data_IF_644119634048
#
_entry.id   IF_644119634048
#
_cell.length_a   1.000
_cell.length_b   1.000
_cell.length_c   1.000
_cell.angle_alpha   90.00
_cell.angle_beta   90.00
_cell.angle_gamma   90.00
#
_symmetry.space_group_name_H-M   'P 1'
#
loop_
_entity.id
_entity.type
_entity.pdbx_description
1 polymer ?
#
# COMPACT_ATOMS: atom_id res chain seq x y z
N UNK A 1 -35.93 46.89 -45.30
CA UNK A 1 -36.27 46.39 -45.08
C UNK A 1 -36.02 45.12 -43.64
N UNK A 2 -36.66 45.98 -42.59
CA UNK A 2 -36.66 45.32 -40.87
C UNK A 2 -35.28 44.16 -40.58
N UNK A 3 -34.95 44.54 -39.97
CA UNK A 3 -33.54 43.38 -38.79
C UNK A 3 -34.70 42.81 -38.16
N UNK A 4 -34.10 41.87 -37.77
CA UNK A 4 -33.80 41.65 -35.79
C UNK A 4 -32.47 41.10 -36.04
N UNK A 5 -30.88 41.46 -35.32
CA UNK A 5 -31.19 40.89 -33.63
C UNK A 5 -31.37 40.04 -33.50
N UNK A 6 -30.91 39.03 -33.50
CA UNK A 6 -30.70 37.94 -32.93
C UNK A 6 -29.59 38.08 -31.75
N UNK A 7 -29.40 38.59 -30.42
CA UNK A 7 -28.80 38.41 -29.69
C UNK A 7 -29.05 37.05 -28.93
N UNK A 8 -28.22 35.71 -29.03
CA UNK A 8 -28.06 34.76 -28.25
C UNK A 8 -27.08 34.30 -27.62
N UNK A 9 -26.67 34.79 -26.78
CA UNK A 9 -26.03 34.25 -25.58
C UNK A 9 -25.85 33.13 -25.25
N UNK A 10 -24.57 32.07 -25.44
CA UNK A 10 -24.41 31.01 -24.87
C UNK A 10 -22.69 30.60 -25.10
N UNK A 11 -21.89 31.58 -23.98
CA UNK A 11 -20.87 31.03 -23.19
C UNK A 11 -20.93 29.48 -22.61
N UNK A 12 -20.22 28.63 -22.49
CA UNK A 12 -19.61 27.80 -21.70
C UNK A 12 -18.91 26.60 -22.28
N UNK A 13 -17.74 27.34 -22.76
CA UNK A 13 -16.37 25.54 -22.58
C UNK A 13 -16.17 25.58 -21.48
N UNK A 14 -16.90 24.45 -20.33
CA UNK A 14 -16.56 23.70 -19.29
C UNK A 14 -17.00 22.43 -19.41
N UNK A 15 -16.14 21.72 -20.41
CA UNK A 15 -15.73 20.69 -19.40
C UNK A 15 -14.79 20.35 -18.96
N UNK A 16 -15.15 20.72 -17.24
CA UNK A 16 -14.35 20.33 -16.18
C UNK A 16 -14.25 18.93 -16.25
N UNK A 17 -13.58 18.18 -17.12
CA UNK A 17 -13.30 16.63 -16.50
C UNK A 17 -12.97 16.96 -14.94
N UNK A 18 -14.07 16.43 -14.16
CA UNK A 18 -13.69 16.17 -13.36
C UNK A 18 -12.46 15.31 -12.34
N UNK A 19 -11.10 16.20 -11.79
CA UNK A 19 -10.02 15.28 -11.39
C UNK A 19 -10.64 14.17 -10.23
N UNK A 20 -10.86 12.99 -10.79
CA UNK A 20 -11.13 11.41 -10.30
C UNK A 20 -9.95 11.62 -8.95
N UNK A 21 -10.15 12.25 -7.91
CA UNK A 21 -9.59 12.44 -6.62
C UNK A 21 -9.36 10.49 -6.38
N UNK A 22 -8.58 9.99 -6.32
CA UNK A 22 -8.36 8.65 -6.56
C UNK A 22 -8.19 9.10 -4.93
N UNK A 23 -9.04 8.17 -4.54
CA UNK A 23 -9.36 7.69 -2.94
C UNK A 23 -8.34 7.32 -2.51
N UNK A 24 -7.01 7.57 -2.54
CA UNK A 24 -6.09 6.70 -1.84
C UNK A 24 -6.35 6.20 -0.65
N UNK A 25 -7.08 4.85 -0.98
CA UNK A 25 -7.47 3.94 -0.18
C UNK A 25 -6.06 3.77 0.83
N UNK A 26 -6.39 4.68 2.23
CA UNK A 26 -5.11 4.33 2.87
C UNK A 26 -5.14 2.57 3.69
N UNK A 27 -3.73 2.00 3.40
CA UNK A 27 -3.34 0.73 3.88
C UNK A 27 -4.48 0.52 4.78
N UNK A 28 -5.32 -0.41 4.85
CA UNK A 28 -5.57 -0.90 6.14
C UNK A 28 -5.10 -1.66 6.75
N UNK A 29 -4.59 -0.95 8.06
CA UNK A 29 -3.13 -1.61 8.86
C UNK A 29 -4.13 -2.64 9.31
N UNK A 30 -3.86 -3.90 8.86
CA UNK A 30 -4.27 -5.21 10.01
C UNK A 30 -3.67 -5.44 11.22
N UNK A 31 -4.37 -6.27 11.52
CA UNK A 31 -3.47 -6.80 12.54
C UNK A 31 -1.98 -7.35 12.29
N UNK A 32 -1.37 -6.78 13.60
CA UNK A 32 0.27 -7.25 13.14
C UNK A 32 0.53 -8.38 13.15
N UNK A 33 1.61 -9.36 12.42
CA UNK A 33 1.76 -10.24 12.46
C UNK A 33 2.63 -10.43 13.45
N UNK A 34 2.01 -11.54 14.36
CA UNK A 34 3.04 -11.88 15.74
C UNK A 34 4.44 -12.40 15.41
N UNK A 35 5.09 -12.93 14.47
CA UNK A 35 6.24 -13.76 13.73
C UNK A 35 6.93 -12.69 13.34
N UNK A 36 6.32 -11.18 12.63
CA UNK A 36 7.02 -10.12 12.32
C UNK A 36 7.32 -9.16 13.60
N UNK A 37 6.36 -9.22 14.23
CA UNK A 37 6.60 -8.29 15.86
C UNK A 37 7.89 -8.62 16.60
N UNK A 38 7.98 -9.96 16.83
CA UNK A 38 8.80 -10.79 16.97
C UNK A 38 10.36 -10.92 16.60
N UNK A 39 10.14 -10.89 16.08
CA UNK A 39 11.30 -10.15 14.44
C UNK A 39 12.18 -8.99 14.83
N UNK A 40 11.06 -7.97 15.16
CA UNK A 40 11.47 -6.90 15.34
C UNK A 40 11.91 -6.37 16.91
N UNK A 41 11.07 -6.86 17.63
CA UNK A 41 11.55 -7.16 19.43
C UNK A 41 13.11 -7.49 19.61
N UNK A 42 13.45 -8.85 18.61
CA UNK A 42 15.10 -9.36 18.81
C UNK A 42 15.71 -8.51 17.93
N UNK A 43 15.42 -6.99 17.90
CA UNK A 43 16.04 -6.11 16.86
C UNK A 43 16.85 -6.37 16.43
N UNK A 44 15.84 -7.39 14.61
CA UNK A 44 15.94 -7.61 13.59
C UNK A 44 15.37 -6.92 12.75
N UNK A 45 15.10 -6.78 11.17
CA UNK A 45 14.46 -6.20 10.74
C UNK A 45 13.70 -7.45 9.74
N UNK A 46 11.91 -6.96 9.86
CA UNK A 46 11.48 -8.00 8.80
C UNK A 46 11.08 -7.21 7.55
N UNK A 47 11.45 -8.60 6.60
CA UNK A 47 11.07 -8.34 5.14
C UNK A 47 10.36 -9.56 4.21
N UNK A 48 8.89 -8.44 3.87
CA UNK A 48 8.11 -9.71 3.23
C UNK A 48 8.79 -10.06 1.76
N UNK A 49 9.19 -11.40 1.16
CA UNK A 49 9.89 -11.59 0.30
C UNK A 49 8.65 -12.63 -0.74
N UNK A 50 8.94 -13.09 -2.20
CA UNK A 50 8.22 -13.53 -3.16
C UNK A 50 8.82 -15.03 -3.26
N UNK A 51 8.51 -15.82 -3.58
CA UNK A 51 8.55 -17.09 -4.01
C UNK A 51 8.90 -17.12 -5.44
N UNK A 52 9.23 -18.38 -6.36
CA UNK A 52 8.98 -18.42 -7.78
C UNK A 52 7.51 -18.64 -8.45
N UNK A 53 6.73 -18.80 -7.20
CA UNK A 53 5.24 -19.28 -7.49
C UNK A 53 4.53 -17.60 -7.24
N UNK A 54 4.99 -16.55 -6.98
CA UNK A 54 4.67 -15.71 -6.47
C UNK A 54 3.28 -15.34 -5.15
N UNK A 55 4.24 -16.56 -4.42
CA UNK A 55 3.85 -16.69 -2.34
C UNK A 55 4.45 -15.56 -1.48
N UNK A 56 4.38 -15.25 -0.64
CA UNK A 56 4.55 -14.20 -0.04
C UNK A 56 5.01 -15.00 1.13
N UNK A 57 6.21 -14.28 1.55
CA UNK A 57 6.80 -15.03 3.14
C UNK A 57 7.72 -14.32 4.04
N UNK A 58 7.73 -14.09 5.13
CA UNK A 58 8.57 -13.15 5.92
C UNK A 58 10.13 -13.76 6.11
N UNK A 59 10.64 -12.86 6.22
CA UNK A 59 12.09 -12.86 6.62
C UNK A 59 12.60 -12.09 7.84
N UNK A 60 13.51 -12.33 9.00
CA UNK A 60 13.55 -11.71 9.53
C UNK A 60 15.81 -11.61 9.54
N UNK A 61 15.91 -10.37 9.42
CA UNK A 61 17.00 -10.37 9.11
C UNK A 61 17.79 -9.99 10.90
N UNK A 62 18.67 -10.58 11.56
CA UNK A 62 18.68 -10.35 12.90
C UNK A 62 20.49 -9.66 12.80
N UNK A 63 20.52 -8.59 13.81
CA UNK A 63 21.65 -8.41 14.04
C UNK A 63 23.23 -8.82 13.56
N UNK A 64 23.21 -10.24 14.04
CA UNK A 64 24.34 -11.33 13.98
C UNK A 64 24.43 -10.99 12.23
N UNK A 65 23.80 -10.80 11.80
CA UNK A 65 23.88 -11.06 9.86
C UNK A 65 22.67 -12.34 9.22
N UNK A 66 22.52 -13.03 10.25
CA UNK A 66 21.73 -13.83 9.78
C UNK A 66 19.54 -13.39 9.68
N UNK A 67 19.60 -14.47 8.72
CA UNK A 67 18.19 -14.32 7.78
C UNK A 67 18.00 -15.88 7.88
N UNK A 68 16.42 -15.46 8.79
CA UNK A 68 15.84 -16.51 9.32
C UNK A 68 14.07 -16.70 8.62
N UNK A 69 13.47 -17.58 7.90
CA UNK A 69 11.91 -17.12 7.99
C UNK A 69 11.35 -17.04 9.31
N UNK A 70 10.47 -16.15 9.44
CA UNK A 70 9.85 -15.17 10.63
C UNK A 70 8.96 -16.41 11.54
N UNK A 71 8.30 -17.07 11.13
CA UNK A 71 7.60 -18.21 11.75
C UNK A 71 8.06 -19.58 12.73
N UNK A 72 9.70 -19.89 11.46
CA UNK A 72 10.13 -20.58 12.46
C UNK A 72 11.08 -20.10 13.47
N UNK A 73 11.76 -18.86 13.16
CA UNK A 73 12.18 -18.00 14.27
C UNK A 73 11.13 -18.19 15.83
N UNK A 74 10.34 -17.24 15.25
CA UNK A 74 9.08 -17.37 16.25
C UNK A 74 8.66 -18.59 16.87
N UNK A 75 8.74 -19.63 16.87
CA UNK A 75 7.69 -20.92 17.19
C UNK A 75 9.47 -21.66 17.61
N UNK A 76 10.58 -21.32 17.32
CA UNK A 76 12.12 -21.62 18.17
C UNK A 76 12.13 -21.34 19.36
N UNK A 77 11.67 -19.95 19.68
CA UNK A 77 12.33 -18.67 20.41
C UNK A 77 11.21 -18.25 21.31
N UNK A 78 10.31 -18.51 20.86
CA UNK A 78 8.40 -18.10 21.69
C UNK A 78 7.57 -19.20 21.93
N UNK A 79 8.30 -19.80 23.30
CA UNK A 79 7.55 -20.53 24.34
C UNK A 79 6.58 -19.79 25.35
#
# INVERSE_FOLDING_TARGET
MIKPLILSLAAATALAACSASEKQESPKVGVANPASEFCVKQGGKSEIKKDKDGGEYGVCHLPNGTVVEEWEYFRQHNK
#
